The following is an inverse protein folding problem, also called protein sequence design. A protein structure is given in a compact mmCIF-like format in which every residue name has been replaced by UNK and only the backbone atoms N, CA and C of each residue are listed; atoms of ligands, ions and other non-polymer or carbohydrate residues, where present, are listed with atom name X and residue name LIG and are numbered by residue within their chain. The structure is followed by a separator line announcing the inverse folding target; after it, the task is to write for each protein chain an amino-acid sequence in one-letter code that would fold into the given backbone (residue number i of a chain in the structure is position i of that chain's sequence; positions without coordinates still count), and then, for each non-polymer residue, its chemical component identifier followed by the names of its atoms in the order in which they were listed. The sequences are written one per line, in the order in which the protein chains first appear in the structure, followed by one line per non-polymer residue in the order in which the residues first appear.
data_IF_357844320671
#
_entry.id   IF_357844320671
#
_cell.length_a   1.000
_cell.length_b   1.000
_cell.length_c   1.000
_cell.angle_alpha   90.00
_cell.angle_beta   90.00
_cell.angle_gamma   90.00
#
_symmetry.space_group_name_H-M   'P 1'
#
loop_
_entity.id
_entity.type
_entity.pdbx_description
1 polymer ?
#
# COMPACT_ATOMS: atom_id res chain seq x y z
N UNK A 1 32.97 26.13 -19.16
CA UNK A 1 31.89 26.28 -18.08
C UNK A 1 30.78 25.53 -18.51
N UNK A 2 30.43 24.80 -17.47
CA UNK A 2 29.12 23.52 -18.10
C UNK A 2 27.81 24.05 -17.92
N UNK A 3 26.77 23.90 -18.62
CA UNK A 3 25.21 23.99 -17.94
C UNK A 3 24.60 22.26 -17.52
N UNK A 4 23.49 22.54 -17.09
CA UNK A 4 23.31 20.98 -16.12
C UNK A 4 23.15 19.86 -17.61
N UNK A 5 22.90 20.33 -18.37
CA UNK A 5 22.50 19.60 -19.43
C UNK A 5 24.29 18.63 -19.96
N UNK A 6 25.27 19.78 -20.47
CA UNK A 6 26.79 19.50 -20.91
C UNK A 6 27.09 18.91 -19.94
N UNK A 7 27.13 18.91 -18.59
CA UNK A 7 27.91 18.58 -17.44
C UNK A 7 27.32 17.03 -17.70
N UNK A 8 26.29 16.54 -17.52
CA UNK A 8 25.87 15.23 -17.53
C UNK A 8 26.27 14.22 -18.55
N UNK A 9 26.37 15.15 -19.77
CA UNK A 9 27.22 14.26 -21.30
C UNK A 9 28.42 14.63 -20.93
N UNK A 10 29.55 15.00 -20.58
CA UNK A 10 30.87 15.81 -20.29
C UNK A 10 31.59 14.17 -20.03
N UNK A 11 32.97 13.92 -20.53
CA UNK A 11 33.44 13.41 -20.30
C UNK A 11 34.17 13.06 -19.04
N UNK A 12 34.50 14.14 -18.04
CA UNK A 12 34.61 13.87 -17.40
C UNK A 12 33.48 13.36 -16.43
N UNK A 13 32.15 14.01 -16.41
CA UNK A 13 31.08 13.00 -15.48
C UNK A 13 31.15 11.55 -15.80
N UNK A 14 31.26 11.37 -16.93
CA UNK A 14 31.25 9.88 -17.64
C UNK A 14 32.91 9.18 -16.20
N UNK A 15 33.79 10.02 -16.64
CA UNK A 15 34.95 9.11 -16.16
C UNK A 15 34.51 9.03 -14.56
N UNK A 16 34.57 10.23 -13.94
CA UNK A 16 33.89 10.00 -12.54
C UNK A 16 33.12 9.40 -12.07
N UNK A 17 31.65 8.96 -12.98
CA UNK A 17 30.92 8.16 -12.55
C UNK A 17 31.12 6.39 -12.50
N UNK A 18 31.79 6.42 -13.77
CA UNK A 18 32.75 5.14 -13.67
C UNK A 18 33.67 4.50 -12.40
N UNK A 19 34.30 5.64 -11.77
CA UNK A 19 34.96 5.70 -10.68
C UNK A 19 34.23 5.51 -9.54
N UNK A 20 33.16 6.14 -9.37
CA UNK A 20 32.29 5.74 -8.09
C UNK A 20 31.71 4.52 -8.10
N UNK A 21 31.18 4.10 -9.57
CA UNK A 21 30.80 2.75 -9.04
C UNK A 21 31.36 1.53 -9.14
N UNK A 22 32.73 1.71 -9.75
CA UNK A 22 34.18 0.38 -9.50
C UNK A 22 33.90 0.77 -7.60
N UNK A 23 34.48 1.54 -7.29
CA UNK A 23 34.91 1.52 -5.86
C UNK A 23 33.89 1.23 -5.30
N UNK A 24 32.17 1.13 -5.59
CA UNK A 24 31.03 0.72 -4.42
C UNK A 24 30.64 -0.05 -5.16
N UNK A 25 31.21 -1.29 -6.14
CA UNK A 25 31.01 -2.22 -6.85
C UNK A 25 31.53 -3.59 -5.38
N UNK A 26 30.70 -4.43 -5.27
CA UNK A 26 31.24 -5.87 -3.69
C UNK A 26 31.89 -6.46 -4.49
N UNK A 27 32.29 -7.22 -3.45
CA UNK A 27 32.90 -8.55 -4.28
C UNK A 27 32.29 -9.76 -4.87
N UNK A 28 31.05 -9.31 -4.88
CA UNK A 28 29.77 -10.39 -5.33
C UNK A 28 29.42 -9.60 -6.92
N UNK A 29 30.43 -8.63 -7.07
CA UNK A 29 30.13 -7.80 -8.79
C UNK A 29 29.18 -7.02 -9.22
N UNK A 30 28.33 -7.20 -7.78
CA UNK A 30 26.99 -5.71 -7.67
C UNK A 30 27.11 -4.76 -6.98
N UNK A 31 26.59 -3.76 -7.27
CA UNK A 31 26.39 -2.51 -7.25
C UNK A 31 25.03 -2.67 -5.92
N UNK A 32 24.84 -2.04 -4.51
CA UNK A 32 23.78 -2.02 -3.77
C UNK A 32 23.49 -0.89 -3.85
N UNK A 33 22.12 -0.31 -3.99
CA UNK A 33 21.23 0.98 -3.99
C UNK A 33 21.03 1.37 -2.60
N UNK A 34 21.53 2.67 -2.39
CA UNK A 34 21.93 3.33 -1.07
C UNK A 34 20.34 3.56 -0.60
N UNK A 35 19.54 3.61 -1.26
CA UNK A 35 17.85 3.51 -0.84
C UNK A 35 17.34 2.18 0.10
N UNK A 36 17.51 1.57 -0.88
CA UNK A 36 16.79 0.12 -0.31
C UNK A 36 17.20 -0.71 -0.27
N UNK A 37 18.81 -1.20 0.09
CA UNK A 37 19.94 -2.30 0.19
C UNK A 37 19.61 -3.09 -0.75
N UNK A 38 18.97 -3.03 -1.85
CA UNK A 38 19.12 -4.34 -2.71
C UNK A 38 19.58 -4.28 -3.85
N UNK A 39 20.50 -5.40 -4.50
CA UNK A 39 21.24 -5.51 -5.55
C UNK A 39 21.17 -4.64 -6.71
N UNK A 40 21.72 -4.01 -7.52
CA UNK A 40 21.26 -3.46 -9.04
C UNK A 40 22.08 -3.97 -9.92
N UNK A 41 20.86 -4.91 -10.24
CA UNK A 41 20.88 -6.43 -11.50
C UNK A 41 21.48 -5.57 -12.99
N UNK A 42 20.50 -4.74 -13.61
CA UNK A 42 20.31 -4.03 -14.55
C UNK A 42 21.33 -2.41 -14.78
N UNK A 43 22.43 -2.52 -15.71
CA UNK A 43 22.77 -1.46 -15.79
C UNK A 43 22.15 -0.20 -16.06
N UNK A 44 21.34 -0.22 -16.69
CA UNK A 44 19.95 1.21 -17.00
C UNK A 44 19.30 1.51 -15.68
N UNK A 45 19.07 0.24 -15.07
CA UNK A 45 18.83 1.00 -13.72
C UNK A 45 19.52 1.51 -12.69
N UNK A 46 20.52 1.48 -13.09
CA UNK A 46 21.94 2.27 -11.82
C UNK A 46 21.80 3.34 -12.27
N UNK A 47 21.24 4.59 -11.28
CA UNK A 47 21.57 5.75 -11.47
C UNK A 47 22.54 7.03 -10.39
N UNK A 48 22.94 7.31 -10.69
CA UNK A 48 24.05 8.10 -10.00
C UNK A 48 23.00 9.61 -9.32
N UNK A 49 23.18 9.93 -8.30
CA UNK A 49 21.70 10.98 -7.61
C UNK A 49 23.16 11.54 -7.21
N UNK A 50 23.02 12.66 -7.12
CA UNK A 50 23.80 14.00 -6.16
C UNK A 50 22.30 14.12 -4.70
N UNK A 51 23.18 14.04 -3.70
CA UNK A 51 22.73 14.65 -2.61
C UNK A 51 22.46 15.69 -2.78
N UNK A 52 22.96 16.73 -2.94
CA UNK A 52 23.22 18.14 -3.08
C UNK A 52 22.84 18.28 -4.39
N UNK A 53 21.51 19.15 -4.53
CA UNK A 53 20.75 19.31 -6.26
C UNK A 53 21.84 19.91 -7.03
N UNK A 54 22.26 19.64 -7.98
CA UNK A 54 22.95 20.29 -8.99
C UNK A 54 22.11 21.76 -9.77
N UNK A 55 22.42 22.21 -9.88
CA UNK A 55 21.80 23.92 -10.22
C UNK A 55 23.28 24.60 -10.94
N UNK A 56 22.89 25.22 -12.06
CA UNK A 56 23.60 26.18 -12.91
C UNK A 56 25.02 27.15 -12.13
N UNK A 57 24.80 27.59 -11.25
CA UNK A 57 25.45 28.46 -10.07
C UNK A 57 26.55 27.30 -9.20
N UNK A 58 26.18 25.78 -9.60
CA UNK A 58 26.90 25.14 -8.43
C UNK A 58 27.50 23.84 -9.53
N UNK A 59 27.00 23.66 -10.47
CA UNK A 59 27.28 22.63 -11.56
C UNK A 59 28.65 22.56 -11.94
N UNK A 60 29.78 23.95 -12.16
CA UNK A 60 31.00 24.10 -12.15
C UNK A 60 31.89 23.91 -10.98
N UNK A 61 31.28 23.79 -9.73
CA UNK A 61 32.47 23.37 -8.41
C UNK A 61 32.31 22.09 -8.30
N UNK A 62 33.67 21.36 -8.62
CA UNK A 62 34.24 20.16 -8.80
C UNK A 62 33.93 19.56 -7.20
N UNK A 63 33.87 20.63 -6.30
CA UNK A 63 33.65 19.77 -5.04
C UNK A 63 32.11 19.60 -4.66
N UNK A 64 31.52 19.87 -5.34
CA UNK A 64 29.75 19.59 -5.40
C UNK A 64 29.66 18.30 -6.46
N UNK A 65 29.84 18.95 -7.38
CA UNK A 65 29.81 18.53 -9.11
C UNK A 65 30.63 16.98 -9.43
N UNK A 66 31.76 16.73 -8.60
CA UNK A 66 32.33 15.76 -8.55
C UNK A 66 32.83 15.02 -7.32
N UNK A 67 32.15 15.39 -6.46
CA UNK A 67 32.33 15.23 -5.72
C UNK A 67 31.80 13.24 -4.26
N UNK A 68 32.02 11.96 -4.21
CA UNK A 68 32.09 10.99 -4.59
C UNK A 68 31.70 10.72 -3.02
N UNK A 69 31.47 11.79 -1.87
CA UNK A 69 30.67 11.96 -0.92
C UNK A 69 29.23 12.03 -1.03
N UNK A 70 29.14 12.75 -1.64
CA UNK A 70 27.92 13.85 -2.33
C UNK A 70 26.81 12.94 -3.69
N UNK A 71 27.25 11.77 -3.98
CA UNK A 71 26.85 11.27 -4.72
C UNK A 71 26.12 9.45 -3.96
N UNK A 72 24.91 9.09 -4.46
CA UNK A 72 24.08 8.36 -4.02
C UNK A 72 24.33 6.75 -4.98
N UNK A 73 24.21 5.90 -5.50
CA UNK A 73 23.85 4.93 -6.20
C UNK A 73 22.53 4.21 -5.91
N UNK A 74 21.50 4.45 -7.13
CA UNK A 74 20.35 4.16 -6.57
C UNK A 74 19.50 3.12 -7.98
N UNK A 75 18.47 2.71 -7.42
CA UNK A 75 17.53 2.30 -8.74
C UNK A 75 16.89 3.34 -9.50
N UNK A 76 16.55 3.28 -10.28
CA UNK A 76 15.45 4.55 -11.32
C UNK A 76 14.34 4.69 -10.19
N UNK A 77 13.87 3.46 -9.73
CA UNK A 77 12.76 3.73 -8.88
C UNK A 77 12.97 4.64 -7.95
N UNK A 78 13.82 4.31 -7.16
CA UNK A 78 14.12 4.49 -5.97
C UNK A 78 14.74 6.13 -5.71
N UNK A 79 15.52 6.74 -7.27
CA UNK A 79 15.96 7.88 -7.31
C UNK A 79 14.73 8.62 -7.54
N UNK A 80 13.30 7.96 -8.32
CA UNK A 80 12.37 8.96 -8.39
C UNK A 80 11.07 9.30 -6.93
N UNK A 81 11.46 8.33 -6.16
CA UNK A 81 10.79 8.02 -4.97
C UNK A 81 11.63 9.84 -4.27
N UNK A 82 13.06 9.43 -4.20
CA UNK A 82 13.57 10.52 -3.31
C UNK A 82 13.55 12.20 -3.95
N UNK A 83 13.42 11.98 -5.87
CA UNK A 83 13.21 13.11 -5.85
C UNK A 83 11.53 13.88 -5.81
N UNK A 84 10.65 12.58 -5.16
CA UNK A 84 8.66 12.85 -5.39
C UNK A 84 8.77 13.06 -6.45
N UNK A 85 8.85 12.33 -7.69
CA UNK A 85 9.05 12.71 -9.16
C UNK A 85 7.70 11.98 -9.19
N UNK A 86 7.25 11.39 -8.51
CA UNK A 86 5.62 10.80 -8.49
C UNK A 86 4.78 11.31 -7.93
N UNK A 87 4.79 12.43 -7.54
CA UNK A 87 4.03 13.20 -6.43
C UNK A 87 4.49 12.89 -5.01
N UNK A 88 4.11 13.24 -4.02
CA UNK A 88 4.50 12.47 -3.03
C UNK A 88 3.61 11.51 -2.95
N UNK A 89 4.13 10.16 -2.76
CA UNK A 89 3.33 8.72 -2.80
C UNK A 89 2.80 8.89 -1.49
N UNK A 90 1.67 9.75 -1.28
CA UNK A 90 0.78 9.54 0.06
C UNK A 90 0.93 8.35 0.02
N UNK A 91 1.85 7.90 2.02
CA UNK A 91 2.12 6.84 2.21
C UNK A 91 0.63 5.90 2.40
N UNK A 92 1.16 5.43 1.01
CA UNK A 92 -1.02 3.91 0.89
C UNK A 92 -0.63 3.47 1.94
N UNK A 93 -1.65 4.04 2.74
CA UNK A 93 -2.13 3.73 4.43
C UNK A 93 -3.68 2.66 3.90
N UNK A 94 -2.94 1.57 4.66
CA UNK A 94 -4.04 0.26 5.06
C UNK A 94 -5.18 0.17 6.01
N UNK A 95 -6.24 0.88 6.04
CA UNK A 95 -7.34 0.37 7.23
C UNK A 95 -7.78 -1.06 6.83
N UNK A 96 -8.05 -1.69 8.52
CA UNK A 96 -9.04 -2.84 8.63
C UNK A 96 -10.14 -2.36 9.37
N UNK A 97 -11.37 -2.08 8.52
CA UNK A 97 -12.77 -1.69 9.03
C UNK A 97 -13.08 -2.53 9.79
N UNK A 98 -12.94 -2.73 10.65
CA UNK A 98 -13.78 -4.08 11.68
C UNK A 98 -15.02 -3.68 12.51
N UNK A 99 -15.98 -4.46 12.92
CA UNK A 99 -16.95 -4.29 14.11
C UNK A 99 -17.93 -5.42 13.50
N UNK A 100 -19.41 -5.12 14.37
CA UNK A 100 -20.31 -5.97 14.05
C UNK A 100 -20.92 -5.96 13.04
N UNK A 101 -21.82 -7.09 12.29
CA UNK A 101 -23.25 -7.03 11.43
C UNK A 101 -23.98 -5.53 11.51
N UNK A 102 -24.25 -4.74 10.46
CA UNK A 102 -25.01 -3.79 11.13
C UNK A 102 -24.23 -2.43 11.63
N UNK A 103 -23.01 -2.53 11.90
CA UNK A 103 -22.09 -1.98 12.65
C UNK A 103 -22.09 -0.05 11.76
N UNK A 104 -22.35 0.17 10.50
CA UNK A 104 -21.95 1.08 9.85
C UNK A 104 -20.80 1.03 9.08
N UNK A 105 -19.81 -0.16 8.96
CA UNK A 105 -18.49 -0.02 8.67
C UNK A 105 -18.57 0.52 7.39
N UNK A 106 -19.87 -0.24 6.20
CA UNK A 106 -19.75 0.21 4.52
C UNK A 106 -19.87 1.77 4.57
N UNK A 107 -21.27 2.11 5.45
CA UNK A 107 -21.25 3.98 5.41
C UNK A 107 -19.40 4.18 5.73
N UNK A 108 -19.53 4.29 6.81
CA UNK A 108 -18.18 5.03 7.43
C UNK A 108 -17.01 4.98 6.16
N UNK A 109 -16.94 3.52 5.54
CA UNK A 109 -16.10 3.92 4.65
C UNK A 109 -16.46 4.52 3.58
N UNK A 110 -17.50 4.61 3.22
CA UNK A 110 -17.66 5.60 1.70
C UNK A 110 -17.65 6.64 2.44
N UNK A 111 -17.90 7.26 3.43
CA UNK A 111 -17.67 8.54 3.81
C UNK A 111 -16.33 9.62 4.25
N UNK A 112 -15.09 8.02 4.25
CA UNK A 112 -14.06 8.56 4.60
C UNK A 112 -13.27 7.86 3.03
N UNK A 113 -13.60 7.21 2.40
CA UNK A 113 -12.62 7.26 1.10
C UNK A 113 -13.00 8.19 0.17
N UNK A 114 -11.61 8.33 -0.75
CA UNK A 114 -11.49 8.87 -1.65
C UNK A 114 -12.33 8.12 -3.26
N UNK A 115 -12.20 8.53 -4.52
CA UNK A 115 -12.55 7.87 -5.60
C UNK A 115 -10.94 6.81 -5.99
N UNK A 116 -9.63 7.24 -5.47
CA UNK A 116 -8.59 6.71 -5.50
C UNK A 116 -8.40 5.53 -5.03
N UNK A 117 -9.07 5.54 -3.79
CA UNK A 117 -8.85 4.29 -2.70
C UNK A 117 -9.50 3.04 -3.27
N UNK A 118 -8.70 2.02 -2.84
CA UNK A 118 -8.75 0.67 -2.89
C UNK A 118 -9.77 -0.35 -1.64
N UNK A 119 -11.21 -0.16 -1.70
CA UNK A 119 -11.90 -1.01 -0.87
C UNK A 119 -12.24 -2.92 -1.08
N UNK A 120 -11.82 -3.16 -0.23
CA UNK A 120 -12.09 -5.00 -0.42
C UNK A 120 -13.17 -5.07 0.60
N UNK A 121 -14.06 -5.59 -0.15
CA UNK A 121 -15.43 -5.60 0.93
C UNK A 121 -16.02 -7.19 0.26
N UNK A 122 -16.13 -8.43 0.95
CA UNK A 122 -16.89 -9.65 0.40
C UNK A 122 -18.42 -9.69 0.05
N UNK A 123 -19.03 -8.78 0.32
CA UNK A 123 -20.25 -8.84 0.05
C UNK A 123 -20.28 -8.05 -1.57
N UNK A 124 -19.23 -6.83 -1.59
CA UNK A 124 -19.44 -6.98 -3.15
C UNK A 124 -18.48 -7.75 -4.06
N UNK A 125 -17.31 -7.94 -3.39
CA UNK A 125 -16.93 -9.45 -4.13
C UNK A 125 -17.86 -10.23 -4.66
N UNK A 126 -18.67 -10.67 -4.22
CA UNK A 126 -19.92 -12.06 -4.42
C UNK A 126 -20.73 -10.77 -5.39
N UNK A 127 -21.33 -10.02 -5.39
CA UNK A 127 -21.76 -9.17 -6.30
C UNK A 127 -21.48 -8.99 -7.65
N UNK A 128 -19.59 -8.74 -7.17
CA UNK A 128 -18.83 -8.66 -8.93
C UNK A 128 -18.97 -9.89 -9.53
N UNK A 129 -18.73 -11.27 -9.00
CA UNK A 129 -18.71 -12.42 -9.34
C UNK A 129 -19.88 -12.61 -9.71
N UNK A 130 -21.15 -12.77 -9.45
CA UNK A 130 -22.40 -13.25 -9.65
C UNK A 130 -23.37 -12.47 -10.12
N UNK A 131 -24.42 -12.80 -10.48
CA UNK A 131 -25.30 -11.87 -10.99
C UNK A 131 -26.74 -11.93 -9.72
N UNK A 132 -26.24 -12.26 -8.56
CA UNK A 132 -26.94 -12.58 -7.37
C UNK A 132 -27.18 -10.77 -6.87
N UNK A 133 -28.16 -10.52 -5.83
CA UNK A 133 -27.82 -9.31 -5.05
C UNK A 133 -27.41 -9.18 -4.17
N UNK A 134 -27.02 -8.04 -3.63
CA UNK A 134 -25.12 -7.67 -2.98
C UNK A 134 -24.95 -8.73 -1.85
N UNK A 135 -25.95 -9.07 -0.92
CA UNK A 135 -26.15 -10.04 0.04
C UNK A 135 -26.01 -11.43 -0.16
N UNK A 136 -26.53 -11.82 -1.69
CA UNK A 136 -26.70 -13.51 -1.32
C UNK A 136 -25.11 -13.81 -1.64
N UNK A 137 -25.08 -14.61 -1.04
CA UNK A 137 -23.92 -15.61 -0.94
C UNK A 137 -23.96 -16.75 -1.32
N UNK A 138 -23.87 -17.09 -2.33
CA UNK A 138 -23.68 -18.62 -3.14
C UNK A 138 -22.72 -19.20 -2.76
N UNK A 139 -22.56 -20.51 -1.79
CA UNK A 139 -21.99 -21.29 -1.07
C UNK A 139 -20.90 -21.88 -2.65
N UNK A 140 -21.39 -22.44 -3.52
CA UNK A 140 -20.67 -22.35 -5.01
C UNK A 140 -19.24 -21.85 -5.33
N UNK A 141 -19.43 -20.48 -5.13
CA UNK A 141 -18.98 -19.11 -5.56
C UNK A 141 -17.88 -19.03 -4.71
N UNK A 142 -17.97 -19.40 -3.27
CA UNK A 142 -17.37 -19.10 -1.81
C UNK A 142 -15.73 -19.27 -2.31
N UNK A 143 -15.05 -20.09 -2.81
CA UNK A 143 -13.76 -20.52 -3.21
C UNK A 143 -13.21 -19.41 -3.80
N UNK A 144 -13.97 -18.99 -5.37
CA UNK A 144 -13.60 -18.08 -6.08
C UNK A 144 -13.42 -16.41 -5.36
N UNK A 145 -14.41 -16.20 -4.38
CA UNK A 145 -15.03 -15.20 -3.63
C UNK A 145 -13.67 -15.06 -2.81
N UNK A 146 -12.98 -16.02 -2.15
CA UNK A 146 -11.87 -15.88 -1.30
C UNK A 146 -10.95 -15.87 -2.27
N UNK A 147 -10.52 -16.27 -3.51
CA UNK A 147 -9.34 -16.24 -4.26
C UNK A 147 -9.45 -14.87 -4.86
N UNK A 148 -10.50 -14.06 -5.22
CA UNK A 148 -10.56 -12.91 -5.62
C UNK A 148 -10.06 -11.57 -4.51
N UNK A 149 -10.28 -11.91 -3.16
CA UNK A 149 -10.31 -11.10 -2.08
C UNK A 149 -8.64 -11.55 -1.71
N UNK A 150 -8.06 -12.48 -1.74
CA UNK A 150 -6.85 -13.14 -1.34
C UNK A 150 -6.14 -11.99 -2.29
N UNK A 151 -6.14 -12.33 -3.92
CA UNK A 151 -5.27 -11.39 -4.73
C UNK A 151 -5.40 -10.15 -4.66
N UNK A 152 -6.55 -9.52 -4.08
CA UNK A 152 -6.65 -8.18 -3.57
C UNK A 152 -5.97 -7.40 -2.37
N UNK A 153 -5.90 -8.74 -1.44
CA UNK A 153 -5.21 -8.60 0.11
C UNK A 153 -3.18 -8.62 -0.67
N UNK A 154 -3.33 -9.50 -1.65
CA UNK A 154 -2.07 -9.16 -1.80
C UNK A 154 -1.30 -8.12 -2.91
N UNK A 155 -2.44 -7.35 -3.64
CA UNK A 155 -2.04 -5.86 -4.22
C UNK A 155 -1.94 -5.07 -3.34
N UNK A 156 -2.68 -5.10 -2.14
CA UNK A 156 -2.46 -3.77 -1.09
C UNK A 156 -1.08 -4.74 0.18
N UNK A 157 -0.58 -5.93 -0.01
CA UNK A 157 0.32 -6.30 0.93
C UNK A 157 1.90 -5.37 0.21
N UNK A 158 1.94 -5.73 -1.21
CA UNK A 158 2.60 -5.24 -2.26
C UNK A 158 2.71 -3.94 -2.51
N UNK A 159 1.43 -3.03 -1.91
CA UNK A 159 1.68 -1.69 -2.77
C UNK A 159 1.63 -1.60 -3.92
N UNK A 160 1.15 -2.21 -4.45
CA UNK A 160 1.35 -2.60 -6.40
C UNK A 160 0.17 -2.19 -6.77
N UNK A 161 -0.06 -1.35 -8.02
CA UNK A 161 -1.13 -0.52 -8.50
C UNK A 161 -0.81 1.41 -7.83
N UNK A 162 -1.70 1.87 -8.52
CA UNK A 162 -1.50 3.36 -8.41
C UNK A 162 -2.77 4.04 -7.45
N UNK A 163 -3.36 3.25 -6.64
CA UNK A 163 -4.38 3.46 -5.19
C UNK A 163 -3.86 4.34 -4.24
N UNK A 164 -4.22 4.84 -3.93
CA UNK A 164 -3.93 6.18 -2.31
C UNK A 164 -4.22 5.28 -1.38
N UNK A 165 -5.21 5.11 -0.83
CA UNK A 165 -5.63 4.57 0.62
C UNK A 165 -5.67 3.44 0.14
N UNK A 166 -6.24 2.21 1.14
CA UNK A 166 -7.14 0.88 1.07
C UNK A 166 -7.84 0.54 2.01
N UNK A 167 -8.85 0.01 1.76
CA UNK A 167 -9.71 -0.08 3.21
C UNK A 167 -10.21 -1.90 3.22
N UNK A 168 -9.96 -2.29 4.22
CA UNK A 168 -10.62 -3.90 4.23
C UNK A 168 -11.91 -4.48 5.18
N UNK A 169 -12.92 -3.71 5.10
CA UNK A 169 -14.12 -4.26 5.54
C UNK A 169 -14.43 -5.74 6.41
N UNK A 170 -14.39 -6.04 6.99
CA UNK A 170 -15.00 -7.47 7.53
C UNK A 170 -15.40 -7.47 8.75
N UNK A 171 -15.95 -8.54 9.94
CA UNK A 171 -16.35 -8.89 10.98
C UNK A 171 -14.69 -8.63 12.48
N UNK A 172 -14.21 -9.68 11.73
CA UNK A 172 -13.13 -9.92 12.60
C UNK A 172 -12.84 -9.70 13.88
N UNK A 173 -14.18 -10.80 14.85
CA UNK A 173 -14.08 -10.28 16.10
C UNK A 173 -13.22 -10.84 17.31
N UNK A 174 -11.98 -11.77 16.63
CA UNK A 174 -11.18 -12.39 17.14
C UNK A 174 -9.74 -11.43 17.09
N UNK A 175 -8.92 -11.21 18.31
CA UNK A 175 -7.81 -10.51 18.02
C UNK A 175 -6.63 -10.48 17.59
N UNK A 176 -6.38 -12.02 17.27
CA UNK A 176 -5.53 -12.78 16.84
C UNK A 176 -5.61 -12.87 15.21
N UNK A 177 -6.94 -12.90 14.40
CA UNK A 177 -7.11 -12.25 12.90
C UNK A 177 -6.85 -11.19 12.84
N UNK A 178 -6.90 -10.22 13.93
CA UNK A 178 -7.04 -8.50 13.43
C UNK A 178 -5.44 -8.51 13.48
N UNK A 179 -4.28 -8.68 14.47
CA UNK A 179 -3.36 -8.62 14.63
C UNK A 179 -2.95 -9.03 13.55
N UNK A 180 -2.82 -10.58 13.07
CA UNK A 180 -2.64 -11.06 12.11
C UNK A 180 -2.59 -10.54 10.40
N UNK A 181 -3.55 -10.01 10.30
CA UNK A 181 -4.07 -9.03 9.20
C UNK A 181 -3.09 -7.91 9.19
N UNK A 182 -3.25 -6.92 10.59
CA UNK A 182 -2.36 -6.05 10.75
C UNK A 182 -1.12 -6.15 10.32
N UNK A 183 -0.03 -6.74 10.64
CA UNK A 183 0.84 -7.51 10.69
C UNK A 183 0.86 -7.56 9.30
N UNK A 184 0.72 -8.23 8.48
CA UNK A 184 0.31 -9.14 7.02
C UNK A 184 0.18 -7.87 5.53
N UNK A 185 -0.44 -7.09 6.42
CA UNK A 185 -0.89 -5.85 5.43
C UNK A 185 -0.40 -4.25 5.84
N UNK A 186 0.61 -4.81 6.85
CA UNK A 186 0.97 -3.28 7.60
C UNK A 186 -0.32 -2.31 7.50
N UNK A 187 -1.15 -2.47 7.89
CA UNK A 187 -2.60 -2.05 8.24
C UNK A 187 -2.54 -1.30 9.38
N UNK A 188 -3.58 -0.36 9.91
CA UNK A 188 -4.25 0.55 11.13
C UNK A 188 -5.72 -0.29 11.01
N UNK A 189 -6.10 -0.58 11.94
CA UNK A 189 -7.25 -1.40 12.26
C UNK A 189 -8.38 0.16 12.98
N UNK A 190 -9.45 0.08 12.69
CA UNK A 190 -10.86 0.80 13.37
C UNK A 190 -11.95 0.28 13.44
N UNK A 191 -12.21 0.16 14.43
CA UNK A 191 -13.17 -0.57 15.35
C UNK A 191 -14.47 0.63 14.92
N UNK A 192 -15.28 -0.27 14.64
CA UNK A 192 -17.12 0.68 14.60
C UNK A 192 -17.58 0.30 15.85
N UNK A 193 -17.46 0.67 16.71
CA UNK A 193 -18.12 0.75 17.80
C UNK A 193 -19.52 1.05 17.75
N UNK A 194 -20.60 -0.13 17.35
CA UNK A 194 -21.61 0.01 17.42
C UNK A 194 -22.77 -0.94 18.16
N UNK A 195 -23.22 -0.27 19.30
CA UNK A 195 -23.85 -0.89 20.41
C UNK A 195 -24.87 -2.88 19.66
N UNK A 196 -25.02 -3.45 20.35
CA UNK A 196 -25.73 -4.45 19.76
C UNK A 196 -27.35 -4.32 19.53
N UNK A 197 -27.88 -3.66 20.38
CA UNK A 197 -29.57 -3.56 19.92
C UNK A 197 -29.34 -2.00 18.85
N UNK A 198 -28.72 -1.19 18.98
CA UNK A 198 -28.87 -0.46 17.70
C UNK A 198 -28.20 -1.48 16.15
N UNK A 199 -27.08 -2.45 16.09
CA UNK A 199 -26.67 -3.25 15.30
C UNK A 199 -28.45 -3.90 14.94
N UNK A 200 -28.95 -4.47 15.84
CA UNK A 200 -30.52 -5.17 15.57
C UNK A 200 -31.33 -4.53 15.10
N UNK A 201 -31.85 -2.95 15.85
CA UNK A 201 -32.28 -1.95 14.91
C UNK A 201 -32.42 -1.78 13.86
N UNK A 202 -31.32 -1.32 13.42
CA UNK A 202 -31.01 -1.57 11.75
C UNK A 202 -31.25 -2.86 11.02
N UNK A 203 -30.59 -3.77 11.65
CA UNK A 203 -31.34 -4.97 10.85
C UNK A 203 -32.87 -5.22 10.77
N UNK A 204 -33.45 -4.61 11.74
CA UNK A 204 -35.07 -4.85 11.52
C UNK A 204 -35.86 -3.78 10.64
N UNK A 205 -34.65 -2.31 9.97
CA UNK A 205 -35.08 -1.60 9.07
C UNK A 205 -35.04 -2.08 7.74
N UNK A 206 -33.92 -3.26 7.65
CA UNK A 206 -33.43 -3.29 6.41
C UNK A 206 -34.22 -4.93 5.75
N UNK A 207 -34.98 -3.93 4.53
CA UNK A 207 -35.71 -5.51 3.94
C UNK A 207 -34.98 -6.37 3.28
N UNK A 208 -33.48 -6.04 3.19
CA UNK A 208 -32.55 -6.81 1.52
C UNK A 208 -32.28 -7.75 2.55
N UNK A 209 -31.98 -8.34 4.05
CA UNK A 209 -31.42 -9.53 4.25
C UNK A 209 -32.28 -10.02 5.50
N UNK A 210 -32.61 -11.67 5.61
CA UNK A 210 -33.18 -12.25 6.51
C UNK A 210 -32.43 -12.39 8.13
N UNK A 211 -34.09 -11.67 8.72
CA UNK A 211 -34.19 -11.22 9.80
C UNK A 211 -33.18 -11.91 10.90
N UNK A 212 -34.07 -13.63 10.96
CA UNK A 212 -33.55 -14.39 11.70
C UNK A 212 -32.00 -14.77 11.68
N UNK A 213 -31.22 -14.98 10.35
CA UNK A 213 -30.45 -15.55 10.19
C UNK A 213 -28.93 -14.33 10.51
N UNK A 214 -29.88 -13.10 10.18
CA UNK A 214 -28.43 -12.08 10.27
C UNK A 214 -28.23 -11.59 12.11
N UNK A 215 -29.47 -11.88 12.24
CA UNK A 215 -29.93 -11.66 14.22
C UNK A 215 -28.71 -12.90 14.84
N UNK A 216 -28.69 -14.06 13.90
CA UNK A 216 -27.58 -15.15 14.62
C UNK A 216 -26.38 -14.68 14.76
N UNK A 217 -25.77 -14.55 12.85
CA UNK A 217 -24.62 -13.04 12.80
C UNK A 217 -23.96 -11.96 14.02
N UNK A 218 -25.52 -11.76 14.15
CA UNK A 218 -24.88 -10.02 15.24
C UNK A 218 -24.27 -10.79 16.40
N UNK A 219 -25.36 -11.23 16.81
CA UNK A 219 -25.02 -12.05 17.96
C UNK A 219 -23.89 -13.21 18.54
N UNK A 220 -23.26 -13.98 17.59
CA UNK A 220 -22.57 -14.73 17.35
C UNK A 220 -20.97 -13.96 17.44
N UNK A 221 -21.57 -12.21 16.70
CA UNK A 221 -20.23 -11.50 16.44
C UNK A 221 -19.86 -10.90 18.30
N UNK A 222 -20.54 -10.81 18.45
CA UNK A 222 -20.73 -10.43 19.72
C UNK A 222 -20.07 -10.83 20.81
N UNK A 223 -20.59 -12.43 21.14
CA UNK A 223 -20.13 -13.25 22.11
C UNK A 223 -18.60 -13.83 21.49
N UNK A 224 -18.02 -13.66 20.70
CA UNK A 224 -16.79 -14.26 20.16
C UNK A 224 -16.01 -12.53 20.33
N UNK A 225 -16.38 -11.42 20.50
CA UNK A 225 -15.69 -10.05 20.29
C UNK A 225 -14.17 -10.10 21.83
N UNK A 226 -13.28 -10.22 20.66
CA UNK A 226 -12.03 -9.47 21.82
C UNK A 226 -11.59 -8.55 21.95
N UNK A 227 -11.68 -7.28 22.68
CA UNK A 227 -11.09 -5.94 22.79
C UNK A 227 -9.62 -6.07 22.63
N UNK A 228 -9.06 -5.27 21.79
CA UNK A 228 -8.29 -4.82 21.81
C UNK A 228 -7.57 -4.36 23.17
N UNK A 229 -6.48 -4.82 23.98
CA UNK A 229 -6.16 -4.34 25.44
C UNK A 229 -5.44 -2.63 25.18
#
# INVERSE_FOLDING_TARGET
MYTLDSFYRSDEYKKFRKVVIAERTRPDKYVYCEYCGKPIVKAYDLITHHKKELTETNVNDALISLNPELIMLLHFKCHNIIHRRFGEEAKKQVYIVYGAPFSGKTSWVMENASPNDLIVDMDSIFQMISINDRYVKNERLKSAAFEVRDKLLEIIKYRSGKWQDAYVIGGYPLLMDRKRLEQRLNAVSIFIDTPKEKCIERLYEDDARDHVEWSKYIYEWFDRYQPDD
#
